data_IF_619349243493
#
_entry.id   IF_619349243493
#
_cell.length_a   1.000
_cell.length_b   1.000
_cell.length_c   1.000
_cell.angle_alpha   90.00
_cell.angle_beta   90.00
_cell.angle_gamma   90.00
#
_symmetry.space_group_name_H-M   'P 1'
#
loop_
_entity.id
_entity.type
_entity.pdbx_description
1 polymer ?
#
# COMPACT_ATOMS: atom_id res chain seq x y z
N UNK A 1 47.15 14.23 -1.49
CA UNK A 1 46.71 14.72 -3.13
C UNK A 1 45.38 13.85 -3.34
N UNK A 2 44.36 14.83 -2.69
CA UNK A 2 43.55 16.04 -2.90
C UNK A 2 43.06 16.41 -4.00
N UNK A 3 42.00 16.00 -3.96
CA UNK A 3 41.14 16.78 -5.26
C UNK A 3 39.39 17.00 -4.70
N UNK A 4 39.48 17.47 -3.97
CA UNK A 4 38.13 18.86 -4.24
C UNK A 4 36.82 18.46 -4.45
N UNK A 5 35.86 18.02 -3.83
CA UNK A 5 34.43 18.49 -3.90
C UNK A 5 34.27 19.80 -4.87
N UNK A 6 33.32 19.60 -5.78
CA UNK A 6 32.41 20.75 -6.06
C UNK A 6 31.33 20.18 -6.28
N UNK A 7 30.00 21.05 -4.78
CA UNK A 7 29.05 21.35 -4.75
C UNK A 7 28.32 22.48 -5.29
N UNK A 8 27.25 22.35 -6.51
CA UNK A 8 27.06 23.04 -6.61
C UNK A 8 25.07 23.10 -6.86
N UNK A 9 24.96 23.85 -5.35
CA UNK A 9 23.17 24.33 -5.60
C UNK A 9 23.00 25.18 -6.62
N UNK A 10 21.53 24.59 -6.91
CA UNK A 10 20.58 25.02 -8.01
C UNK A 10 19.53 26.12 -7.21
N UNK A 11 19.57 26.77 -6.83
CA UNK A 11 18.48 27.92 -6.03
C UNK A 11 17.40 28.48 -7.23
N UNK A 12 15.83 27.62 -7.56
CA UNK A 12 15.44 28.24 -8.28
C UNK A 12 14.48 29.08 -7.37
N UNK A 13 14.21 29.89 -7.65
CA UNK A 13 13.82 30.83 -6.93
C UNK A 13 12.19 30.74 -7.20
N UNK A 14 11.01 30.41 -6.43
CA UNK A 14 9.81 31.04 -6.48
C UNK A 14 9.17 32.39 -6.02
N UNK A 15 8.77 33.17 -7.05
CA UNK A 15 7.93 34.42 -6.64
C UNK A 15 6.98 34.54 -6.11
N UNK A 16 6.54 34.94 -4.93
CA UNK A 16 5.61 35.34 -4.36
C UNK A 16 4.82 35.96 -4.71
N UNK A 17 3.33 35.80 -5.28
CA UNK A 17 2.36 36.63 -5.94
C UNK A 17 1.72 36.89 -4.79
N UNK A 18 1.44 37.76 -3.90
CA UNK A 18 0.86 38.48 -3.22
C UNK A 18 -1.04 38.99 -3.19
N UNK A 19 -1.31 39.25 -2.28
CA UNK A 19 -2.31 39.73 -1.86
C UNK A 19 -3.76 39.76 -3.24
N UNK A 20 -4.57 39.04 -2.33
CA UNK A 20 -6.29 39.54 -2.48
C UNK A 20 -7.02 39.08 -1.31
N UNK A 21 -6.93 40.28 -0.39
CA UNK A 21 -7.94 40.25 0.29
C UNK A 21 -9.36 40.30 0.16
N UNK A 22 -10.57 39.87 0.17
CA UNK A 22 -11.76 40.22 0.35
C UNK A 22 -12.24 39.66 1.62
N UNK A 23 -12.53 40.67 2.27
CA UNK A 23 -13.32 40.47 3.98
C UNK A 23 -14.60 40.52 3.44
N UNK A 24 -15.34 39.25 3.23
CA UNK A 24 -17.29 39.43 3.56
C UNK A 24 -17.51 39.45 4.37
N UNK A 25 -18.17 40.20 5.61
CA UNK A 25 -19.00 40.19 6.93
C UNK A 25 -20.05 40.11 5.88
N UNK A 26 -20.73 38.51 6.36
CA UNK A 26 -22.37 38.70 6.30
C UNK A 26 -22.31 37.13 6.63
N UNK A 27 -23.51 37.17 8.26
CA UNK A 27 -24.72 36.14 7.93
C UNK A 27 -24.04 34.73 9.18
N UNK A 28 -24.29 35.24 10.70
CA UNK A 28 -24.39 34.14 11.41
C UNK A 28 -26.29 33.59 10.82
N UNK A 29 -26.29 32.45 10.77
CA UNK A 29 -27.03 32.09 10.21
C UNK A 29 -26.87 30.55 9.94
N UNK A 30 -27.80 29.87 11.23
CA UNK A 30 -27.75 28.14 11.54
C UNK A 30 -28.32 27.53 10.47
N UNK A 31 -27.71 26.33 9.59
CA UNK A 31 -28.62 25.41 9.29
C UNK A 31 -27.41 23.87 9.85
N UNK A 32 -27.94 23.61 10.35
CA UNK A 32 -27.55 22.07 11.20
C UNK A 32 -27.74 21.62 9.14
N UNK A 33 -26.68 21.22 8.69
CA UNK A 33 -26.91 20.45 7.61
C UNK A 33 -26.77 19.07 7.88
N UNK A 34 -27.44 18.30 8.49
CA UNK A 34 -27.41 16.69 8.45
C UNK A 34 -27.14 16.32 7.23
N UNK A 35 -26.06 15.95 7.23
CA UNK A 35 -25.59 15.13 5.97
C UNK A 35 -26.85 13.85 5.76
N UNK A 36 -27.20 14.01 4.73
CA UNK A 36 -28.35 12.75 4.07
C UNK A 36 -27.52 11.26 4.04
N UNK A 37 -27.59 10.76 4.95
CA UNK A 37 -27.34 9.47 4.52
C UNK A 37 -27.29 8.99 3.13
N UNK A 38 -26.76 9.32 1.75
CA UNK A 38 -27.65 8.89 0.33
C UNK A 38 -27.72 7.17 0.76
N UNK A 39 -28.37 6.47 0.66
CA UNK A 39 -29.09 5.28 0.80
C UNK A 39 -28.45 4.67 -0.73
N UNK A 40 -27.66 3.64 -1.03
CA UNK A 40 -27.28 3.19 -2.38
C UNK A 40 -28.81 2.61 -3.24
N UNK A 41 -28.54 3.67 -4.19
CA UNK A 41 -29.56 3.18 -5.56
C UNK A 41 -29.26 1.69 -5.98
N UNK A 42 -30.30 1.49 -5.95
CA UNK A 42 -31.31 -0.22 -6.34
C UNK A 42 -29.85 -0.27 -7.40
N UNK A 43 -29.59 0.27 -8.67
CA UNK A 43 -28.39 0.07 -9.88
C UNK A 43 -27.20 -0.31 -9.21
N UNK A 44 -26.32 0.52 -7.96
CA UNK A 44 -25.13 0.60 -7.10
C UNK A 44 -24.96 -1.00 -6.57
N UNK A 45 -26.44 -1.60 -6.09
CA UNK A 45 -26.23 -2.69 -4.99
C UNK A 45 -26.41 -3.72 -5.78
N UNK A 46 -27.29 -3.21 -7.04
CA UNK A 46 -27.20 -4.60 -7.98
C UNK A 46 -25.80 -4.91 -8.64
N UNK A 47 -24.90 -4.05 -8.99
CA UNK A 47 -23.97 -3.59 -10.04
C UNK A 47 -22.67 -4.66 -8.78
N UNK A 48 -23.02 -3.93 -7.77
CA UNK A 48 -21.83 -5.00 -6.08
C UNK A 48 -22.08 -6.04 -6.17
N UNK A 49 -23.11 -6.72 -5.87
CA UNK A 49 -23.56 -8.00 -5.77
C UNK A 49 -23.61 -8.73 -7.28
N UNK A 50 -23.26 -8.64 -8.46
CA UNK A 50 -22.75 -9.00 -9.50
C UNK A 50 -21.27 -9.34 -9.20
N UNK A 51 -20.36 -8.26 -8.82
CA UNK A 51 -18.98 -8.95 -8.62
C UNK A 51 -18.79 -9.82 -7.73
N UNK A 52 -19.33 -9.83 -6.12
CA UNK A 52 -19.01 -10.89 -5.50
C UNK A 52 -19.56 -11.97 -6.63
N UNK A 53 -20.72 -12.24 -6.95
CA UNK A 53 -21.11 -13.66 -7.83
C UNK A 53 -20.06 -13.41 -8.17
N UNK A 54 -19.40 -13.06 -9.60
CA UNK A 54 -18.63 -13.05 -10.49
C UNK A 54 -17.37 -13.18 -9.99
N UNK A 55 -16.96 -12.89 -9.07
CA UNK A 55 -15.41 -13.00 -8.13
C UNK A 55 -15.64 -14.42 -6.89
N UNK A 56 -16.82 -14.70 -6.66
CA UNK A 56 -17.30 -16.00 -5.85
C UNK A 56 -16.57 -17.19 -7.18
N UNK A 57 -17.31 -17.15 -8.13
CA UNK A 57 -17.22 -18.06 -9.14
C UNK A 57 -16.36 -18.60 -10.15
N UNK A 58 -15.19 -17.22 -10.18
CA UNK A 58 -13.80 -17.09 -10.74
C UNK A 58 -12.72 -18.04 -9.26
N UNK A 59 -13.31 -17.96 -8.34
CA UNK A 59 -12.44 -18.82 -7.13
C UNK A 59 -12.81 -19.90 -6.79
N UNK A 60 -13.68 -20.53 -7.27
CA UNK A 60 -14.74 -21.59 -7.20
C UNK A 60 -13.68 -22.63 -7.40
N UNK A 61 -12.61 -22.98 -8.63
CA UNK A 61 -11.79 -24.12 -7.94
C UNK A 61 -10.41 -23.65 -8.14
N UNK A 62 -9.82 -22.35 -7.91
CA UNK A 62 -8.53 -21.78 -7.10
C UNK A 62 -8.52 -21.82 -5.87
N UNK A 63 -9.63 -21.95 -5.47
CA UNK A 63 -9.43 -21.54 -3.88
C UNK A 63 -10.90 -21.21 -3.82
N UNK A 64 -11.67 -22.30 -3.30
CA UNK A 64 -13.22 -23.64 -2.70
C UNK A 64 -13.15 -22.28 -1.58
N UNK A 65 -12.27 -22.03 -0.55
CA UNK A 65 -12.25 -21.61 0.99
C UNK A 65 -12.54 -20.11 0.50
N UNK A 66 -12.01 -19.03 0.04
CA UNK A 66 -11.94 -17.91 -0.44
C UNK A 66 -13.75 -17.61 -1.17
N UNK A 67 -13.50 -18.56 -2.38
CA UNK A 67 -15.10 -18.35 -2.80
C UNK A 67 -16.14 -18.51 -1.81
N UNK A 68 -16.46 -19.71 -0.77
CA UNK A 68 -17.49 -19.44 0.09
C UNK A 68 -16.97 -18.35 1.36
N UNK A 69 -16.65 -17.73 1.37
CA UNK A 69 -16.15 -16.41 2.83
C UNK A 69 -16.69 -15.37 1.73
N UNK A 70 -16.05 -15.27 0.66
CA UNK A 70 -17.12 -13.57 -0.13
C UNK A 70 -17.98 -13.68 -0.58
N UNK A 71 -19.59 -15.10 -0.68
CA UNK A 71 -20.73 -15.23 -0.35
C UNK A 71 -21.11 -14.93 1.20
N UNK A 72 -20.19 -15.14 1.69
CA UNK A 72 -20.98 -15.04 3.41
C UNK A 72 -21.31 -13.62 3.45
N UNK A 73 -22.66 -13.21 4.09
CA UNK A 73 -22.88 -12.05 4.53
C UNK A 73 -22.08 -11.30 5.14
N UNK A 74 -21.54 -11.86 5.81
CA UNK A 74 -19.87 -11.75 6.74
C UNK A 74 -18.48 -11.11 6.13
N UNK A 75 -18.67 -11.37 5.22
CA UNK A 75 -17.72 -10.41 4.30
C UNK A 75 -17.93 -9.68 3.47
N UNK A 76 -17.11 -8.42 3.58
CA UNK A 76 -16.97 -7.04 2.65
C UNK A 76 -15.68 -6.81 1.72
N UNK A 77 -15.93 -6.19 0.76
CA UNK A 77 -15.63 -6.27 -0.56
C UNK A 77 -15.11 -5.17 -1.10
N UNK A 78 -13.79 -4.72 -0.47
CA UNK A 78 -13.37 -3.55 -0.55
C UNK A 78 -12.49 -3.01 -2.03
N UNK A 79 -12.89 -2.48 -2.94
CA UNK A 79 -12.06 -2.42 -3.98
C UNK A 79 -10.54 -1.53 -3.93
N UNK A 80 -9.49 -2.03 -4.42
CA UNK A 80 -8.45 -1.36 -3.55
C UNK A 80 -7.86 -0.83 -5.34
N UNK A 81 -7.39 0.63 -5.43
CA UNK A 81 -6.92 1.35 -6.99
C UNK A 81 -5.63 0.77 -6.84
N UNK A 82 -6.29 0.57 -8.57
CA UNK A 82 -4.94 -0.14 -9.20
C UNK A 82 -4.35 0.62 -9.94
N UNK A 83 -2.81 1.00 -10.13
CA UNK A 83 -2.58 1.54 -10.98
C UNK A 83 -2.86 1.73 -12.37
N UNK A 84 -2.62 2.85 -12.87
CA UNK A 84 -3.58 3.03 -14.62
C UNK A 84 -2.36 2.21 -15.35
N UNK A 85 -1.61 1.14 -15.01
CA UNK A 85 -0.89 0.69 -16.26
C UNK A 85 -1.02 -0.79 -15.88
N UNK A 86 -2.19 -1.47 -15.00
CA UNK A 86 -2.57 -2.22 -14.84
C UNK A 86 -3.90 -2.38 -15.16
N UNK A 87 -4.24 -1.93 -16.19
CA UNK A 87 -5.88 -1.71 -17.03
C UNK A 87 -6.37 -3.16 -17.32
N UNK A 88 -7.77 -3.24 -16.89
CA UNK A 88 -8.06 -4.73 -17.12
C UNK A 88 -8.02 -5.49 -16.01
N UNK A 89 -7.51 -5.53 -14.53
CA UNK A 89 -7.48 -5.49 -13.91
C UNK A 89 -8.29 -5.15 -13.00
N UNK A 90 -9.31 -5.68 -11.89
CA UNK A 90 -9.69 -4.96 -10.25
C UNK A 90 -9.55 -6.15 -9.27
N UNK A 91 -8.86 -5.49 -8.46
CA UNK A 91 -8.30 -5.90 -7.08
C UNK A 91 -8.94 -5.59 -5.90
N UNK A 92 -9.39 -6.39 -5.18
CA UNK A 92 -10.27 -6.17 -4.22
C UNK A 92 -9.69 -6.59 -2.30
N UNK A 93 -9.61 -6.15 -1.40
CA UNK A 93 -9.39 -6.81 -0.17
C UNK A 93 -11.06 -7.08 0.21
N UNK A 94 -10.30 -8.32 0.71
CA UNK A 94 -11.75 -9.12 1.16
C UNK A 94 -11.37 -9.24 2.76
N UNK A 95 -12.66 -8.66 3.64
CA UNK A 95 -12.33 -8.35 4.77
C UNK A 95 -13.86 -9.52 5.61
N UNK A 96 -13.11 -10.09 6.72
CA UNK A 96 -14.15 -10.83 7.38
C UNK A 96 -15.06 -9.66 8.72
N UNK A 97 -16.30 -9.22 8.70
CA UNK A 97 -16.56 -7.77 9.53
C UNK A 97 -17.34 -9.01 10.73
N UNK A 98 -17.19 -10.43 11.07
CA UNK A 98 -17.80 -10.79 11.69
C UNK A 98 -17.00 -11.62 12.46
N UNK A 99 -15.64 -11.21 12.12
CA UNK A 99 -14.50 -11.70 13.15
C UNK A 99 -13.00 -10.96 12.57
N UNK A 100 -12.91 -9.85 12.90
CA UNK A 100 -11.89 -8.87 12.28
C UNK A 100 -10.05 -9.87 12.78
N UNK A 101 -10.29 -10.52 13.74
CA UNK A 101 -8.87 -11.18 13.52
C UNK A 101 -8.43 -12.14 12.52
N UNK A 102 -9.32 -12.61 11.59
CA UNK A 102 -9.11 -13.25 10.17
C UNK A 102 -8.17 -12.39 9.41
N UNK A 103 -7.04 -12.91 8.97
CA UNK A 103 -6.23 -12.04 7.89
C UNK A 103 -7.52 -11.52 6.69
N UNK A 104 -7.13 -10.58 6.44
CA UNK A 104 -7.36 -10.10 4.90
C UNK A 104 -7.10 -10.70 3.68
N UNK A 105 -7.79 -11.12 2.79
CA UNK A 105 -7.80 -12.04 1.73
C UNK A 105 -7.55 -10.79 0.13
N UNK A 106 -6.31 -10.89 -0.72
CA UNK A 106 -5.88 -9.72 -1.89
C UNK A 106 -6.31 -10.55 -3.15
N UNK A 107 -7.50 -10.48 -3.67
CA UNK A 107 -7.49 -10.83 -5.22
C UNK A 107 -7.31 -9.57 -5.88
N UNK A 108 -7.35 -10.27 -7.15
CA UNK A 108 -7.48 -9.51 -8.52
C UNK A 108 -8.45 -10.53 -9.62
N UNK A 109 -9.01 -9.96 -10.30
CA UNK A 109 -9.87 -10.87 -10.91
C UNK A 109 -9.48 -9.67 -12.39
N UNK A 110 -9.43 -10.35 -13.93
CA UNK A 110 -9.19 -9.79 -14.80
C UNK A 110 -10.95 -9.86 -15.89
N UNK A 111 -11.11 -9.17 -16.46
CA UNK A 111 -12.12 -9.69 -18.05
C UNK A 111 -12.70 -10.03 -18.29
N UNK A 112 -11.95 -11.49 -18.21
CA UNK A 112 -12.09 -12.95 -18.87
C UNK A 112 -12.63 -13.98 -17.23
N UNK A 113 -12.53 -13.32 -16.05
CA UNK A 113 -12.91 -13.54 -14.70
C UNK A 113 -11.83 -15.17 -14.66
N UNK A 114 -10.66 -14.88 -14.85
CA UNK A 114 -9.30 -14.98 -14.45
C UNK A 114 -9.41 -14.53 -12.91
N UNK A 115 -9.29 -14.97 -11.57
CA UNK A 115 -9.17 -14.94 -10.43
C UNK A 115 -7.41 -15.41 -9.93
N UNK A 116 -7.15 -14.54 -9.26
CA UNK A 116 -5.40 -14.49 -8.81
C UNK A 116 -5.55 -14.27 -7.48
N UNK A 117 -5.05 -14.89 -6.39
CA UNK A 117 -4.87 -14.80 -4.64
C UNK A 117 -3.60 -14.26 -5.05
N UNK A 118 -3.61 -12.43 -4.51
CA UNK A 118 -2.19 -12.19 -4.21
C UNK A 118 -1.56 -11.81 -3.02
N UNK A 119 -2.32 -11.96 -1.82
CA UNK A 119 -1.77 -11.75 -0.56
C UNK A 119 -0.97 -13.21 -0.12
N UNK A 120 0.21 -12.79 0.53
CA UNK A 120 1.10 -14.19 1.05
C UNK A 120 2.02 -14.47 -0.63
N UNK A 121 1.57 -13.78 -1.59
CA UNK A 121 2.43 -14.68 -3.05
C UNK A 121 2.75 -14.12 -4.04
N UNK A 122 3.66 -13.48 -3.40
CA UNK A 122 4.33 -12.50 -4.40
C UNK A 122 4.70 -12.90 -5.63
N UNK A 123 5.15 -14.15 -6.17
CA UNK A 123 5.29 -14.96 -7.42
C UNK A 123 3.98 -14.63 -8.03
N UNK A 124 3.05 -14.29 -7.88
CA UNK A 124 1.41 -14.54 -8.73
C UNK A 124 1.44 -13.12 -9.14
N UNK A 125 2.14 -12.19 -8.96
CA UNK A 125 1.93 -10.53 -9.33
C UNK A 125 2.33 -10.39 -10.59
N UNK A 126 3.03 -11.43 -10.83
CA UNK A 126 3.50 -11.23 -12.33
C UNK A 126 2.59 -11.51 -13.29
N UNK A 127 1.66 -12.28 -13.00
CA UNK A 127 0.03 -12.42 -13.84
C UNK A 127 -0.74 -11.21 -14.34
N UNK A 128 -0.66 -10.25 -13.20
CA UNK A 128 -1.05 -9.03 -13.55
C UNK A 128 -0.09 -8.00 -14.68
N UNK A 129 1.34 -8.45 -14.67
CA UNK A 129 1.90 -7.89 -15.67
C UNK A 129 2.26 -8.59 -17.33
N UNK A 130 2.06 -9.92 -17.15
CA UNK A 130 1.81 -10.61 -18.65
C UNK A 130 1.23 -9.81 -19.79
N UNK A 131 0.31 -8.82 -19.67
CA UNK A 131 -0.30 -8.16 -20.72
C UNK A 131 0.60 -6.92 -21.22
N UNK A 132 2.17 -7.54 -20.25
CA UNK A 132 2.81 -6.10 -21.17
C UNK A 132 2.95 -4.85 -20.83
N UNK A 133 2.82 -4.62 -19.63
CA UNK A 133 2.52 -3.38 -18.86
C UNK A 133 3.96 -2.51 -19.59
N UNK A 134 3.49 -1.38 -19.61
CA UNK A 134 4.92 0.04 -19.68
C UNK A 134 4.90 0.63 -18.13
N UNK A 135 6.06 0.34 -18.21
CA UNK A 135 6.48 1.13 -16.77
C UNK A 135 7.30 2.34 -17.55
N UNK A 136 7.17 3.40 -17.63
CA UNK A 136 8.14 4.04 -18.47
C UNK A 136 9.05 5.52 -17.56
N UNK A 137 8.03 5.76 -16.60
CA UNK A 137 8.89 6.69 -15.73
C UNK A 137 9.20 6.35 -14.08
N UNK A 138 9.74 6.83 -13.66
CA UNK A 138 10.21 6.13 -12.26
C UNK A 138 9.46 6.50 -11.06
N UNK A 139 7.97 7.18 -11.46
CA UNK A 139 7.10 7.24 -10.70
C UNK A 139 6.26 6.14 -10.97
N UNK A 140 6.17 6.00 -12.13
CA UNK A 140 5.39 4.64 -12.75
C UNK A 140 5.47 3.29 -11.80
N UNK A 141 6.89 3.51 -11.45
CA UNK A 141 7.83 2.05 -11.23
C UNK A 141 7.64 2.16 -9.42
N UNK A 142 7.97 2.90 -8.95
CA UNK A 142 7.26 3.15 -7.67
C UNK A 142 6.26 3.38 -7.01
N UNK A 143 5.02 3.33 -7.68
CA UNK A 143 3.55 3.32 -7.75
C UNK A 143 3.32 1.68 -7.63
N UNK A 144 4.09 1.31 -8.23
CA UNK A 144 4.31 -0.80 -9.19
C UNK A 144 4.95 -1.39 -8.17
N UNK A 145 5.57 -0.47 -7.21
CA UNK A 145 5.99 -1.34 -6.37
C UNK A 145 5.19 -1.14 -4.96
N UNK A 146 4.66 0.07 -4.71
CA UNK A 146 3.70 0.37 -3.65
C UNK A 146 2.93 -0.54 -3.75
N UNK A 147 2.16 -1.01 -4.72
CA UNK A 147 1.36 -1.76 -5.32
C UNK A 147 1.35 -3.19 -5.15
N UNK A 148 2.49 -3.76 -5.34
CA UNK A 148 3.22 -4.71 -5.82
C UNK A 148 3.45 -5.26 -3.68
N UNK A 149 4.16 -4.24 -2.81
CA UNK A 149 4.43 -4.54 -1.69
C UNK A 149 2.85 -5.13 -1.25
N UNK A 150 1.68 -4.08 -1.06
CA UNK A 150 0.63 -4.04 -0.67
C UNK A 150 -0.36 -4.86 -0.57
N UNK A 151 -0.08 -5.30 -1.91
CA UNK A 151 -1.28 -6.34 -2.85
C UNK A 151 -0.54 -8.21 -2.57
N UNK A 152 0.65 -8.33 -2.20
CA UNK A 152 1.45 -9.75 -2.21
C UNK A 152 2.03 -9.84 -0.51
N UNK A 153 1.68 -8.89 0.35
CA UNK A 153 1.82 -9.11 1.71
C UNK A 153 1.32 -10.23 2.47
N UNK A 154 1.99 -10.51 3.60
CA UNK A 154 1.23 -11.83 4.24
C UNK A 154 0.29 -11.17 5.03
N UNK A 155 -1.22 -11.18 4.84
CA UNK A 155 -2.29 -10.48 5.54
C UNK A 155 -2.42 -10.92 6.68
N UNK A 156 -1.41 -12.04 7.47
CA UNK A 156 -1.98 -12.72 8.52
C UNK A 156 -0.86 -11.98 10.11
N UNK A 157 -0.07 -11.46 9.16
CA UNK A 157 1.31 -10.31 9.82
C UNK A 157 0.96 -8.99 9.87
N UNK A 158 1.16 -7.59 10.51
CA UNK A 158 0.80 -6.69 10.51
C UNK A 158 2.18 -5.76 9.75
N UNK A 159 2.14 -5.78 8.30
CA UNK A 159 2.89 -5.34 7.13
C UNK A 159 2.38 -4.38 6.96
N UNK A 160 3.15 -3.17 6.73
CA UNK A 160 2.88 -1.58 6.92
C UNK A 160 4.29 -1.14 5.67
N UNK A 161 4.06 -0.02 4.52
CA UNK A 161 5.15 0.79 4.04
C UNK A 161 5.84 1.49 5.61
N UNK A 162 6.81 2.08 5.53
CA UNK A 162 7.77 2.80 5.88
C UNK A 162 8.38 3.79 5.49
N UNK A 163 8.04 5.55 4.91
CA UNK A 163 8.71 6.59 4.27
C UNK A 163 10.18 7.12 5.38
N UNK A 164 9.42 6.97 6.65
CA UNK A 164 10.72 7.64 7.77
C UNK A 164 10.36 6.75 9.04
N UNK A 165 11.65 7.05 9.65
CA UNK A 165 11.42 6.30 10.55
C UNK A 165 10.60 6.81 12.18
N UNK A 166 10.00 8.07 11.24
CA UNK A 166 8.59 8.33 12.27
C UNK A 166 7.11 7.50 11.78
N UNK A 167 7.32 6.65 10.65
CA UNK A 167 6.20 6.43 10.37
C UNK A 167 5.99 4.87 11.24
N UNK A 168 7.24 3.98 11.91
CA UNK A 168 7.28 3.53 13.12
C UNK A 168 5.82 3.36 13.45
N UNK A 169 5.32 2.40 13.78
CA UNK A 169 4.05 2.36 14.54
C UNK A 169 4.44 1.15 16.12
N UNK A 170 4.76 2.69 17.13
CA UNK A 170 4.83 2.16 18.50
C UNK A 170 3.96 2.25 19.00
N UNK A 171 4.19 1.45 20.01
CA UNK A 171 2.75 1.22 21.38
C UNK A 171 2.83 2.20 22.03
N UNK A 172 1.05 2.62 22.08
CA UNK A 172 0.80 3.77 23.31
C UNK A 172 1.56 4.13 24.46
N UNK A 173 1.73 2.45 24.96
CA UNK A 173 2.82 2.85 26.35
C UNK A 173 3.71 1.57 26.66
N UNK A 174 4.58 2.13 26.63
CA UNK A 174 5.66 1.30 26.87
C UNK A 174 6.39 1.69 28.51
N UNK A 175 6.91 0.25 28.65
CA UNK A 175 7.66 0.46 29.86
C UNK A 175 8.83 0.87 29.89
N UNK A 176 9.97 1.03 31.00
CA UNK A 176 11.41 1.42 30.80
C UNK A 176 11.95 1.32 29.87
N UNK A 177 12.37 -0.11 29.72
CA UNK A 177 13.23 -1.07 28.88
C UNK A 177 12.68 -0.88 27.34
N UNK A 178 11.55 -0.77 27.01
CA UNK A 178 11.01 -0.97 25.58
C UNK A 178 11.16 0.29 25.51
N UNK A 179 11.06 1.78 26.00
CA UNK A 179 11.16 3.35 25.79
C UNK A 179 12.46 3.04 25.27
N UNK A 180 13.93 2.59 26.22
CA UNK A 180 15.15 2.72 25.70
C UNK A 180 15.46 1.91 24.60
N UNK A 181 14.50 0.76 23.97
CA UNK A 181 15.04 0.13 22.86
C UNK A 181 14.25 1.27 21.65
N UNK A 182 13.14 1.73 21.97
CA UNK A 182 12.75 2.82 21.33
C UNK A 182 13.89 3.37 20.53
N UNK A 183 13.87 4.58 21.53
CA UNK A 183 15.21 5.50 21.22
C UNK A 183 16.03 5.10 20.42
N UNK A 184 17.19 4.04 20.84
CA UNK A 184 18.18 3.31 20.41
C UNK A 184 17.69 2.96 18.70
N UNK A 185 16.40 2.27 18.85
CA UNK A 185 16.56 2.10 17.69
C UNK A 185 16.07 3.34 16.50
N UNK A 186 15.30 4.28 16.87
CA UNK A 186 15.76 5.45 16.53
C UNK A 186 16.35 6.56 16.21
N UNK A 187 17.59 6.38 16.85
CA UNK A 187 18.82 7.06 16.77
C UNK A 187 19.27 5.74 15.39
N UNK A 188 19.15 5.03 15.26
CA UNK A 188 20.23 3.83 14.68
C UNK A 188 19.50 4.04 13.32
N UNK A 189 18.67 3.56 13.01
CA UNK A 189 17.17 3.50 12.14
C UNK A 189 17.18 5.04 11.11
N UNK A 190 17.22 6.47 12.03
CA UNK A 190 17.19 7.35 11.50
C UNK A 190 17.70 7.56 10.58
N UNK A 191 19.53 7.36 10.43
CA UNK A 191 20.07 7.72 9.22
C UNK A 191 20.03 6.45 7.74
N UNK A 192 19.67 5.36 8.44
CA UNK A 192 19.26 4.10 7.43
C UNK A 192 18.00 4.14 6.49
N UNK A 193 16.60 4.82 6.98
CA UNK A 193 15.90 4.66 6.68
C UNK A 193 15.61 5.88 6.21
N UNK A 194 15.08 6.30 4.81
CA UNK A 194 14.60 7.51 3.87
C UNK A 194 13.61 7.18 2.92
N UNK A 195 12.61 8.46 2.29
CA UNK A 195 12.17 8.12 1.91
C UNK A 195 12.31 7.06 0.28
N UNK A 196 11.40 5.97 0.07
CA UNK A 196 11.62 5.63 -1.20
C UNK A 196 11.89 6.02 -2.29
N UNK A 197 13.16 5.51 -2.92
CA UNK A 197 14.29 6.02 -3.44
C UNK A 197 14.19 5.12 -5.48
N UNK A 198 14.61 5.86 -5.96
CA UNK A 198 14.27 5.06 -7.64
C UNK A 198 15.63 5.24 -7.77
N UNK A 199 16.21 4.42 -8.53
CA UNK A 199 17.19 4.69 -9.59
C UNK A 199 17.63 3.90 -10.87
N UNK A 200 17.48 4.54 -11.91
CA UNK A 200 17.28 4.42 -13.53
C UNK A 200 18.52 3.41 -13.58
N UNK A 201 18.14 2.01 -14.34
CA UNK A 201 19.09 1.29 -14.77
C UNK A 201 18.89 1.31 -16.33
N UNK A 202 19.45 0.67 -16.70
CA UNK A 202 19.61 -0.19 -18.33
C UNK A 202 18.32 -0.56 -18.91
N UNK A 203 17.48 -1.48 -17.60
CA UNK A 203 16.28 -2.47 -17.92
C UNK A 203 15.13 -2.28 -17.32
N UNK A 204 15.29 -0.71 -16.70
CA UNK A 204 14.15 -0.26 -16.19
C UNK A 204 14.84 0.76 -14.51
N UNK A 205 14.34 0.43 -13.64
CA UNK A 205 14.37 0.57 -11.98
C UNK A 205 14.73 -0.10 -10.93
N UNK A 206 15.62 0.21 -10.11
CA UNK A 206 15.49 -0.28 -9.05
C UNK A 206 15.46 0.48 -8.03
N UNK A 207 14.38 0.02 -7.04
CA UNK A 207 13.97 0.61 -6.07
C UNK A 207 14.19 0.27 -4.79
N UNK A 208 14.42 1.52 -3.73
CA UNK A 208 14.54 0.96 -2.09
C UNK A 208 13.55 1.58 -1.46
N UNK A 209 13.22 0.76 -1.07
CA UNK A 209 11.61 0.82 -0.14
C UNK A 209 11.46 -0.27 1.19
N UNK A 210 10.46 0.15 2.33
CA UNK A 210 10.65 -0.14 3.68
C UNK A 210 9.47 -0.15 4.21
N UNK A 211 9.68 -1.82 4.85
CA UNK A 211 8.26 -1.58 5.38
C UNK A 211 8.82 -2.33 7.00
N UNK A 212 7.55 -2.24 8.20
CA UNK A 212 7.21 -2.30 9.23
C UNK A 212 6.84 -3.95 8.98
N UNK A 213 7.30 -4.85 10.16
CA UNK A 213 6.48 -5.81 9.80
C UNK A 213 6.78 -6.66 11.33
N UNK A 214 5.45 -6.43 12.05
CA UNK A 214 5.53 -6.88 13.14
C UNK A 214 6.45 -6.02 14.28
N UNK A 215 7.61 -6.73 14.52
CA UNK A 215 8.46 -6.16 15.42
C UNK A 215 9.84 -5.92 14.33
N UNK A 216 10.02 -6.17 13.48
CA UNK A 216 11.16 -5.82 12.49
C UNK A 216 11.02 -4.65 11.48
N UNK A 217 12.06 -4.12 11.04
CA UNK A 217 12.19 -3.16 9.58
C UNK A 217 12.68 -4.44 8.29
N UNK A 218 12.16 -3.84 7.41
CA UNK A 218 12.56 -4.66 6.17
C UNK A 218 12.96 -3.82 5.27
N UNK A 219 13.99 -3.60 4.61
CA UNK A 219 14.66 -3.08 3.25
C UNK A 219 14.51 -3.97 2.05
N UNK A 220 14.10 -3.41 1.39
CA UNK A 220 13.37 -3.92 -0.25
C UNK A 220 14.06 -3.43 -0.99
N UNK A 221 14.95 -4.31 -2.07
CA UNK A 221 15.68 -3.83 -2.98
C UNK A 221 14.73 -4.39 -3.81
N UNK A 222 13.83 -3.50 -4.69
CA UNK A 222 12.90 -4.34 -5.78
C UNK A 222 13.05 -3.52 -7.30
N UNK A 223 13.61 -4.82 -7.95
CA UNK A 223 13.71 -4.64 -9.64
C UNK A 223 12.25 -4.32 -10.59
N UNK A 224 12.44 -2.91 -10.85
CA UNK A 224 11.12 -3.36 -12.33
C UNK A 224 11.49 -2.66 -13.42
N UNK A 225 11.60 -3.75 -14.08
CA UNK A 225 12.04 -3.64 -15.30
C UNK A 225 10.40 -3.18 -16.10
N UNK A 226 11.10 -2.64 -17.82
CA UNK A 226 10.35 -1.47 -18.46
C UNK A 226 8.92 -2.60 -18.80
N UNK A 227 8.73 -3.75 -18.94
CA UNK A 227 7.50 -4.48 -19.65
C UNK A 227 6.65 -4.53 -17.86
N UNK A 228 7.08 -4.06 -16.74
CA UNK A 228 6.31 -4.33 -15.80
C UNK A 228 6.77 -5.73 -15.14
N UNK A 229 7.59 -6.41 -15.21
CA UNK A 229 8.20 -7.27 -14.27
C UNK A 229 8.78 -7.51 -13.19
N UNK A 230 8.27 -7.60 -12.16
CA UNK A 230 8.71 -6.93 -10.56
C UNK A 230 9.72 -8.16 -9.89
N UNK A 231 10.97 -7.59 -9.24
CA UNK A 231 11.57 -8.61 -8.65
C UNK A 231 12.10 -7.72 -7.25
N UNK A 232 11.92 -8.87 -6.39
CA UNK A 232 12.14 -8.13 -5.10
C UNK A 232 13.20 -9.06 -4.39
N UNK A 233 14.00 -8.10 -3.69
CA UNK A 233 15.44 -8.59 -2.43
C UNK A 233 14.95 -7.99 -1.16
N UNK A 234 14.08 -8.64 -0.27
CA UNK A 234 13.93 -8.52 0.77
C UNK A 234 15.06 -8.69 2.10
N UNK A 235 15.75 -7.41 2.82
CA UNK A 235 16.38 -7.73 4.02
C UNK A 235 15.92 -7.23 5.22
N UNK A 236 16.35 -8.16 6.29
CA UNK A 236 15.90 -7.29 7.75
C UNK A 236 16.78 -6.80 8.39
N UNK A 237 16.72 -5.27 9.05
CA UNK A 237 17.56 -4.01 9.25
C UNK A 237 17.54 -3.78 10.56
N UNK A 238 16.31 -4.40 11.30
CA UNK A 238 16.01 -4.75 12.68
C UNK A 238 14.90 -5.42 13.01
N UNK A 239 15.29 -6.08 14.42
CA UNK A 239 14.28 -6.89 14.97
C UNK A 239 14.12 -6.65 16.14
N UNK A 240 13.52 -7.36 16.82
CA UNK A 240 12.93 -7.23 18.43
C UNK A 240 12.27 -5.46 18.93
N UNK A 241 11.69 -5.04 17.52
CA UNK A 241 11.24 -3.93 18.08
C UNK A 241 10.28 -3.70 18.74
N UNK A 242 9.68 -2.89 19.84
CA UNK A 242 8.30 -3.23 20.54
C UNK A 242 7.63 -2.43 19.69
N UNK A 243 7.25 -2.67 18.30
CA UNK A 243 6.10 -2.21 17.65
C UNK A 243 5.06 -2.96 17.96
N UNK A 244 3.85 -2.03 17.50
CA UNK A 244 2.44 -2.21 17.40
C UNK A 244 2.50 -3.56 16.50
N UNK A 245 2.01 -4.69 17.55
CA UNK A 245 1.14 -5.79 16.86
C UNK A 245 -0.09 -5.73 16.23
N UNK A 246 -0.44 -6.71 15.06
CA UNK A 246 -2.10 -6.58 14.72
C UNK A 246 -2.82 -7.10 15.83
N UNK A 247 -3.69 -6.49 16.05
CA UNK A 247 -4.52 -6.47 17.46
C UNK A 247 -4.68 -7.92 17.34
N UNK A 248 -4.42 -8.43 18.11
CA UNK A 248 -4.39 -9.92 18.97
C UNK A 248 -4.14 -9.33 20.37
N UNK A 249 -5.15 -9.85 21.32
CA UNK A 249 -4.86 -9.47 22.93
C UNK A 249 -3.72 -9.30 23.85
#
# INVERSE_FOLDING_TARGET
MDTRRIITHVRGALVIGALGMVTVLGGCGGAGGGAAATTPTEAAATAAAAVHTRLAEALAEVNPRLSRQITAATSDLNEVSVPGMLQGWEVFEIVRIDNPHIPTSIVAIDGADRAVVLSGHPERFATLTEGGVQVDTPEAALDLVGFFLRTTRDTSRLVYPIATVDDLRWPTRLNADQTSIKEDAIARLREQIASPSTTETSSGWTITSWTGDQDTVVRHETTVSKDGAVTDAATTIAEGLPLQRALGG
#
